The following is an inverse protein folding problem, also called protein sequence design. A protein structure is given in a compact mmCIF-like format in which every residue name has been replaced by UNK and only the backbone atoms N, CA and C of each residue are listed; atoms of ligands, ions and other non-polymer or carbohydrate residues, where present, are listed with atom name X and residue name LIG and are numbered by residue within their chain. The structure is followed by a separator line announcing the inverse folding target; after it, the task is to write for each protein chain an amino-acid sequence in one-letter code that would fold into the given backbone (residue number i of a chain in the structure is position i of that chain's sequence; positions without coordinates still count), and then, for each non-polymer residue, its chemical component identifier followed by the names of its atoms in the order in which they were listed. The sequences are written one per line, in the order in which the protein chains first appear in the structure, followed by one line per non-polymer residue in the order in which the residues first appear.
data_IF_583245261905
#
_entry.id   IF_583245261905
#
_cell.length_a   1.000
_cell.length_b   1.000
_cell.length_c   1.000
_cell.angle_alpha   90.00
_cell.angle_beta   90.00
_cell.angle_gamma   90.00
#
_symmetry.space_group_name_H-M   'P 1'
#
loop_
_entity.id
_entity.type
_entity.pdbx_description
1 polymer ?
#
# COMPACT_ATOMS: atom_id res chain seq x y z
N UNK A 1 -15.49 0.24 1.79
CA UNK A 1 -14.87 2.07 2.81
C UNK A 1 -16.00 2.64 3.29
N UNK A 2 -17.20 3.22 2.59
CA UNK A 2 -17.93 3.76 2.80
C UNK A 2 -18.39 3.26 4.25
N UNK A 3 -19.15 2.03 4.28
CA UNK A 3 -19.38 1.79 5.61
C UNK A 3 -18.95 1.62 6.58
N UNK A 4 -17.62 1.23 6.52
CA UNK A 4 -16.34 1.61 7.34
C UNK A 4 -16.24 3.17 8.15
N UNK A 5 -16.13 3.66 7.09
CA UNK A 5 -16.59 5.34 7.11
C UNK A 5 -17.64 5.78 8.21
N UNK A 6 -18.61 5.57 7.61
CA UNK A 6 -19.88 5.59 8.42
C UNK A 6 -19.92 5.31 9.83
N UNK A 7 -19.69 3.97 10.05
CA UNK A 7 -19.38 3.56 11.13
C UNK A 7 -18.52 3.78 12.49
N UNK A 8 -17.21 4.11 12.26
CA UNK A 8 -16.30 4.81 12.45
C UNK A 8 -16.68 5.64 13.05
N UNK A 9 -17.37 6.46 12.34
CA UNK A 9 -17.87 8.55 12.74
C UNK A 9 -19.10 7.80 14.01
N UNK A 10 -20.00 7.34 13.74
CA UNK A 10 -20.72 7.38 14.29
C UNK A 10 -20.47 6.42 16.01
N UNK A 11 -19.42 5.25 15.98
CA UNK A 11 -18.90 5.07 16.82
C UNK A 11 -18.13 6.10 17.73
N UNK A 12 -17.16 6.68 17.32
CA UNK A 12 -16.85 8.21 17.89
C UNK A 12 -17.63 9.16 18.09
N UNK A 13 -18.48 9.62 17.78
CA UNK A 13 -19.29 10.48 18.32
C UNK A 13 -20.17 10.00 19.39
N UNK A 14 -20.69 8.51 19.69
CA UNK A 14 -21.60 8.18 20.48
C UNK A 14 -20.33 7.85 21.82
N UNK A 15 -19.12 7.27 21.42
CA UNK A 15 -18.71 7.08 22.96
C UNK A 15 -17.94 7.81 23.17
N UNK A 16 -17.71 9.28 22.49
CA UNK A 16 -17.03 10.71 22.99
C UNK A 16 -18.22 11.91 23.83
N UNK A 17 -19.46 11.47 23.27
CA UNK A 17 -20.76 11.71 24.04
C UNK A 17 -20.73 10.95 25.52
N UNK A 18 -20.51 9.75 25.62
CA UNK A 18 -20.48 8.78 27.07
C UNK A 18 -19.03 9.25 27.67
N UNK A 19 -18.27 9.24 27.20
CA UNK A 19 -17.08 9.75 28.03
C UNK A 19 -17.26 11.40 28.57
N UNK A 20 -18.11 12.12 27.69
CA UNK A 20 -18.18 13.59 28.19
C UNK A 20 -16.99 14.47 27.81
N UNK A 21 -16.22 13.67 26.47
CA UNK A 21 -15.51 14.37 25.92
C UNK A 21 -15.11 15.14 24.73
N UNK A 22 -14.27 15.77 23.83
CA UNK A 22 -14.57 16.81 22.82
C UNK A 22 -14.61 15.38 21.40
N UNK A 23 -15.44 15.50 20.72
CA UNK A 23 -15.45 14.52 19.51
C UNK A 23 -14.09 14.47 18.87
N UNK A 24 -13.34 13.22 18.83
CA UNK A 24 -12.36 13.36 17.52
C UNK A 24 -12.22 14.31 16.33
N UNK A 25 -11.54 14.95 15.39
CA UNK A 25 -11.77 15.20 14.57
C UNK A 25 -11.47 14.62 13.21
N UNK A 26 -10.78 13.38 13.73
CA UNK A 26 -10.29 12.34 12.81
C UNK A 26 -9.86 11.06 13.40
N UNK A 27 -10.77 10.00 12.66
CA UNK A 27 -10.79 8.76 13.18
C UNK A 27 -9.67 7.57 12.46
N UNK A 28 -9.56 7.96 11.48
CA UNK A 28 -9.35 6.54 10.56
C UNK A 28 -7.72 7.32 9.91
N UNK A 29 -6.35 6.27 10.19
CA UNK A 29 -5.09 6.31 9.58
C UNK A 29 -5.11 4.56 8.99
N UNK A 30 -3.98 4.59 7.78
CA UNK A 30 -3.53 3.66 7.50
C UNK A 30 -1.92 2.97 7.62
N UNK A 31 -1.89 2.90 9.14
CA UNK A 31 -0.45 2.37 8.88
C UNK A 31 -0.12 1.54 8.35
N UNK A 32 1.64 1.45 8.06
CA UNK A 32 2.43 0.57 7.69
C UNK A 32 1.91 -0.60 7.53
N UNK A 33 1.91 -1.25 8.86
CA UNK A 33 1.72 -2.82 9.65
C UNK A 33 2.57 -3.64 8.67
N UNK A 34 3.31 -3.92 8.26
CA UNK A 34 4.84 -4.30 7.88
C UNK A 34 4.67 -5.96 8.53
N UNK A 35 5.60 -5.86 9.98
CA UNK A 35 5.73 -7.12 10.52
C UNK A 35 4.21 -7.74 10.68
N UNK A 36 3.53 -6.99 11.32
CA UNK A 36 2.12 -7.63 11.54
C UNK A 36 1.62 -7.84 10.74
N UNK A 37 1.16 -7.46 9.05
CA UNK A 37 0.91 -8.11 7.70
C UNK A 37 1.48 -9.05 7.60
N UNK A 38 2.89 -9.68 7.78
CA UNK A 38 3.70 -10.86 6.96
C UNK A 38 3.13 -11.83 8.24
N UNK A 39 2.86 -11.52 9.76
CA UNK A 39 2.40 -12.22 10.38
C UNK A 39 1.00 -12.78 10.60
N UNK A 40 0.47 -12.01 9.83
CA UNK A 40 -1.13 -12.64 9.42
C UNK A 40 -0.88 -13.08 8.70
N UNK A 41 0.00 -13.51 7.73
CA UNK A 41 -0.16 -13.89 6.19
C UNK A 41 -1.08 -12.86 5.44
N UNK A 42 -1.04 -11.54 5.15
CA UNK A 42 -2.13 -10.98 4.48
C UNK A 42 -1.41 -9.34 3.75
N UNK A 43 -1.83 -8.39 3.10
CA UNK A 43 -0.72 -7.43 2.64
C UNK A 43 -0.62 -6.61 3.80
N UNK A 44 -0.06 -5.29 3.33
CA UNK A 44 0.44 -4.35 4.57
C UNK A 44 -0.26 -3.25 3.99
N UNK A 45 -1.22 -2.64 5.08
CA UNK A 45 -2.11 -1.41 4.91
C UNK A 45 -2.37 -1.53 3.14
N UNK A 46 -2.22 -0.46 2.56
CA UNK A 46 -3.09 -0.92 0.65
C UNK A 46 -1.81 -1.08 -0.02
N UNK A 47 -0.67 -1.51 0.29
CA UNK A 47 0.20 -2.18 -0.34
C UNK A 47 0.12 -3.17 -1.23
N UNK A 48 -0.31 -3.68 -2.93
CA UNK A 48 0.32 -4.71 -3.79
C UNK A 48 1.33 -5.56 -3.31
N UNK A 49 0.58 -7.02 -3.10
CA UNK A 49 1.78 -7.55 -3.11
C UNK A 49 3.21 -7.40 -3.85
N UNK A 50 4.80 -7.60 -3.28
CA UNK A 50 5.88 -7.24 -3.69
C UNK A 50 5.43 -8.29 -5.36
N UNK A 51 5.61 -9.64 -5.27
CA UNK A 51 6.03 -10.28 -6.43
C UNK A 51 4.99 -11.65 -5.50
N UNK A 52 4.64 -12.43 -6.60
CA UNK A 52 3.91 -13.86 -6.52
C UNK A 52 4.84 -15.07 -5.81
N UNK A 53 6.10 -14.76 -6.18
CA UNK A 53 7.38 -15.38 -5.52
C UNK A 53 8.06 -14.71 -5.75
N UNK A 54 8.92 -14.79 -4.90
CA UNK A 54 10.64 -14.05 -4.86
C UNK A 54 11.30 -15.14 -3.97
N UNK A 55 12.81 -14.72 -3.91
CA UNK A 55 14.20 -15.29 -3.54
C UNK A 55 14.49 -14.27 -2.50
N UNK A 56 13.87 -14.04 -0.93
CA UNK A 56 14.62 -13.64 -0.03
C UNK A 56 16.18 -13.74 0.12
N UNK A 57 16.50 -12.78 0.98
CA UNK A 57 18.08 -12.91 1.54
C UNK A 57 18.37 -12.50 2.99
N UNK A 58 18.65 -13.08 3.98
CA UNK A 58 18.47 -12.71 5.53
C UNK A 58 19.82 -12.90 6.07
N UNK A 59 20.35 -12.29 6.73
CA UNK A 59 21.48 -12.63 7.55
C UNK A 59 21.38 -13.23 8.92
N UNK A 60 21.99 -14.52 9.16
CA UNK A 60 22.16 -15.09 9.91
C UNK A 60 23.28 -15.05 10.61
N UNK A 61 23.20 -14.74 12.30
CA UNK A 61 24.47 -14.81 13.06
C UNK A 61 25.17 -13.45 12.37
N UNK A 62 25.22 -12.50 11.71
CA UNK A 62 25.70 -10.89 11.72
C UNK A 62 26.00 -11.27 10.61
N UNK A 63 26.94 -12.45 10.07
CA UNK A 63 28.03 -12.73 9.41
C UNK A 63 27.51 -13.35 7.86
N UNK A 64 26.50 -14.41 8.00
CA UNK A 64 26.57 -15.58 7.20
C UNK A 64 24.66 -14.98 6.38
N UNK A 65 25.35 -14.80 4.99
CA UNK A 65 23.81 -14.43 4.22
C UNK A 65 22.91 -15.50 3.92
N UNK A 66 22.00 -16.10 3.96
CA UNK A 66 20.74 -16.93 3.57
C UNK A 66 20.09 -16.48 3.18
N UNK A 67 19.78 -17.62 1.72
CA UNK A 67 18.58 -17.44 0.97
C UNK A 67 17.48 -18.35 0.61
N UNK A 68 15.86 -18.06 0.77
CA UNK A 68 15.01 -18.42 0.59
C UNK A 68 13.96 -18.06 -0.12
N UNK A 69 13.56 -19.08 -1.15
CA UNK A 69 12.57 -19.21 -2.09
C UNK A 69 11.35 -18.69 -0.95
N UNK A 70 10.14 -17.82 -1.30
CA UNK A 70 8.96 -17.62 -0.57
C UNK A 70 8.19 -17.61 -1.78
N UNK A 71 7.13 -17.80 -1.70
CA UNK A 71 5.59 -17.28 -2.39
C UNK A 71 4.30 -16.99 -1.49
N UNK A 72 4.61 -15.29 -1.69
CA UNK A 72 3.42 -14.30 -1.20
C UNK A 72 2.01 -14.96 -0.65
N UNK A 73 1.81 -15.31 0.31
CA UNK A 73 0.75 -15.83 0.76
C UNK A 73 -0.87 -15.70 0.36
N UNK A 74 -1.03 -14.02 0.20
CA UNK A 74 -2.26 -13.94 -0.90
C UNK A 74 -1.86 -14.37 -1.89
N UNK A 75 -1.29 -14.20 -2.72
CA UNK A 75 -0.98 -15.20 -4.14
C UNK A 75 -1.17 -16.50 -4.01
N UNK A 76 -0.64 -17.14 -2.96
CA UNK A 76 -0.55 -18.54 -2.79
C UNK A 76 -2.14 -19.37 -2.87
N UNK A 77 -3.06 -18.29 -1.43
CA UNK A 77 -4.50 -18.35 -1.88
C UNK A 77 -5.61 -18.07 -2.53
N UNK A 78 -4.60 -16.64 -3.11
CA UNK A 78 -5.57 -16.83 -4.86
C UNK A 78 -5.31 -17.96 -5.79
N UNK A 79 -4.05 -18.58 -5.71
CA UNK A 79 -3.90 -19.50 -6.27
C UNK A 79 -4.46 -20.77 -6.11
N UNK A 80 -4.37 -21.34 -4.55
CA UNK A 80 -5.29 -22.62 -3.92
C UNK A 80 -6.37 -22.63 -4.00
N UNK A 81 -7.25 -21.76 -3.67
CA UNK A 81 -8.80 -21.63 -3.10
C UNK A 81 -9.34 -21.36 -4.18
N UNK A 82 -8.67 -20.73 -6.04
CA UNK A 82 -9.39 -19.48 -6.21
C UNK A 82 -8.82 -19.70 -8.23
N UNK A 83 -8.08 -20.88 -7.88
CA UNK A 83 -7.55 -21.14 -9.05
C UNK A 83 -7.22 -20.49 -9.62
N UNK A 84 -6.85 -19.13 -9.16
CA UNK A 84 -5.97 -18.10 -10.40
C UNK A 84 -4.61 -18.24 -10.83
N UNK A 85 -4.40 -17.97 -12.60
CA UNK A 85 -3.58 -18.28 -12.80
C UNK A 85 -2.10 -17.14 -12.37
N UNK A 86 -0.93 -17.94 -11.56
CA UNK A 86 -0.21 -16.83 -11.13
C UNK A 86 0.15 -15.46 -11.74
N UNK A 87 -0.07 -15.79 -13.36
CA UNK A 87 0.33 -14.27 -14.30
C UNK A 87 -0.58 -13.60 -14.27
N UNK A 88 -1.75 -13.95 -13.37
CA UNK A 88 -2.78 -13.01 -13.74
C UNK A 88 -2.59 -11.54 -12.40
N UNK A 89 -2.01 -12.29 -11.53
CA UNK A 89 -1.84 -11.34 -10.04
C UNK A 89 -0.97 -10.43 -10.35
N UNK A 90 -1.90 -9.35 -10.35
CA UNK A 90 -0.76 -7.91 -10.51
C UNK A 90 -0.12 -7.19 -8.94
N UNK A 91 1.26 -7.46 -9.59
CA UNK A 91 2.08 -6.71 -8.03
C UNK A 91 2.65 -5.75 -8.25
N UNK A 92 3.49 -5.24 -7.50
CA UNK A 92 4.03 -4.03 -7.26
C UNK A 92 4.96 -3.45 -8.32
N UNK A 93 5.55 -4.60 -9.19
CA UNK A 93 6.63 -4.51 -10.15
C UNK A 93 5.32 -4.18 -11.59
N UNK A 94 4.14 -4.59 -11.40
CA UNK A 94 3.49 -4.56 -12.42
C UNK A 94 2.83 -3.12 -12.33
N UNK A 95 2.74 -2.73 -11.00
CA UNK A 95 2.11 -1.59 -10.89
C UNK A 95 3.13 0.06 -11.05
N UNK A 96 4.13 -0.44 -11.13
CA UNK A 96 5.59 0.53 -11.27
C UNK A 96 5.37 1.11 -12.23
N UNK A 97 5.25 0.36 -13.49
CA UNK A 97 4.90 0.75 -14.93
C UNK A 97 3.66 1.57 -15.02
N UNK A 98 3.01 1.67 -14.11
CA UNK A 98 1.74 2.46 -14.63
C UNK A 98 1.56 3.65 -12.60
N UNK A 99 2.33 4.84 -12.69
CA UNK A 99 2.68 5.43 -11.19
C UNK A 99 1.42 6.11 -11.21
N UNK A 100 0.65 6.80 -12.37
CA UNK A 100 -0.89 7.49 -12.48
C UNK A 100 -2.03 6.42 -11.63
N UNK A 101 -1.99 5.34 -11.83
CA UNK A 101 -2.93 4.32 -11.40
C UNK A 101 -2.72 4.33 -9.94
N UNK A 102 -1.40 4.21 -9.31
CA UNK A 102 -1.23 3.66 -7.83
C UNK A 102 -1.34 5.17 -7.27
N UNK A 103 -0.88 6.22 -8.03
CA UNK A 103 -1.37 7.39 -7.21
C UNK A 103 -2.39 7.35 -6.73
N UNK A 104 -3.07 7.41 -8.06
CA UNK A 104 -5.01 7.43 -7.82
C UNK A 104 -5.51 6.66 -6.99
N UNK A 105 -4.87 5.40 -6.73
CA UNK A 105 -5.26 4.07 -6.06
C UNK A 105 -5.71 4.90 -4.68
N UNK A 106 -4.46 5.48 -4.22
CA UNK A 106 -4.06 6.09 -2.94
C UNK A 106 -5.30 7.16 -3.08
N UNK A 107 -5.30 8.25 -3.64
CA UNK A 107 -6.58 9.32 -3.59
C UNK A 107 -7.81 9.02 -3.35
N UNK A 108 -8.23 7.75 -3.91
CA UNK A 108 -9.39 6.61 -3.62
C UNK A 108 -9.92 6.54 -2.76
N UNK A 109 -8.96 5.77 -1.89
CA UNK A 109 -8.84 5.52 -0.65
C UNK A 109 -8.58 6.54 0.34
N UNK A 110 -8.09 7.80 0.15
CA UNK A 110 -7.93 8.98 1.15
C UNK A 110 -9.21 9.26 1.19
N UNK A 111 -10.24 9.59 0.73
CA UNK A 111 -11.58 9.97 0.48
C UNK A 111 -12.42 9.33 1.64
N UNK A 112 -11.78 7.84 1.97
CA UNK A 112 -11.68 7.55 3.09
C UNK A 112 -11.29 7.50 4.62
N UNK A 113 -10.15 7.89 4.13
CA UNK A 113 -9.06 8.11 5.55
C UNK A 113 -8.91 9.61 5.86
N UNK A 114 -9.36 9.95 7.40
CA UNK A 114 -8.93 10.94 7.24
C UNK A 114 -7.78 11.85 7.57
N UNK A 115 -6.90 10.77 8.00
CA UNK A 115 -5.20 10.90 8.55
C UNK A 115 -4.01 10.14 7.17
N UNK A 116 -3.54 10.50 7.42
CA UNK A 116 -2.22 9.78 6.57
C UNK A 116 -2.53 8.30 6.40
N UNK A 117 -2.22 8.11 4.81
CA UNK A 117 -1.76 6.71 4.68
C UNK A 117 -0.57 6.42 4.27
N UNK A 118 0.29 5.23 5.30
CA UNK A 118 1.33 4.92 4.45
C UNK A 118 1.24 3.85 3.46
N UNK A 119 1.74 4.16 2.01
CA UNK A 119 1.99 3.88 1.25
C UNK A 119 2.87 4.41 0.06
N UNK A 120 3.95 3.49 0.01
CA UNK A 120 4.77 3.54 -1.51
C UNK A 120 4.81 3.41 -2.70
N UNK A 121 5.20 4.52 -3.69
CA UNK A 121 5.37 4.21 -5.10
C UNK A 121 5.83 4.41 -5.24
N UNK A 122 6.47 3.02 -6.50
CA UNK A 122 8.12 2.43 -7.18
C UNK A 122 7.50 3.57 -8.48
N UNK A 123 8.43 4.22 -8.52
CA UNK A 123 8.80 4.71 -9.84
C UNK A 123 9.37 4.01 -10.52
N UNK A 124 9.14 3.66 -11.81
CA UNK A 124 10.51 3.33 -12.72
C UNK A 124 11.64 4.05 -13.17
N UNK A 125 12.56 3.27 -13.81
CA UNK A 125 13.69 3.74 -13.75
C UNK A 125 13.79 4.68 -15.34
N UNK A 126 14.50 5.85 -15.33
CA UNK A 126 14.07 6.28 -16.57
C UNK A 126 14.62 5.24 -18.14
N UNK A 127 13.84 5.48 -18.90
CA UNK A 127 13.95 4.59 -20.11
C UNK A 127 13.29 3.24 -19.87
N UNK A 128 12.68 2.81 -18.61
CA UNK A 128 11.24 2.20 -18.48
C UNK A 128 10.36 1.91 -18.99
N UNK A 129 9.51 1.16 -19.34
CA UNK A 129 8.29 1.59 -19.23
C UNK A 129 7.44 2.38 -18.06
N UNK A 130 6.40 3.00 -18.56
CA UNK A 130 5.47 3.74 -17.59
C UNK A 130 6.74 4.85 -17.02
N UNK A 131 8.13 4.81 -17.12
CA UNK A 131 9.05 6.63 -17.00
C UNK A 131 8.12 7.50 -17.37
N UNK A 132 7.64 8.73 -16.45
CA UNK A 132 7.64 9.98 -16.45
C UNK A 132 8.88 10.53 -16.63
N UNK A 133 8.76 11.77 -17.36
CA UNK A 133 9.50 13.23 -17.19
C UNK A 133 9.09 13.64 -16.05
N UNK A 134 9.90 14.69 -15.28
CA UNK A 134 9.72 15.22 -14.33
C UNK A 134 7.94 16.58 -14.33
N UNK A 135 8.34 16.79 -15.63
CA UNK A 135 7.01 17.69 -15.93
C UNK A 135 5.84 16.61 -15.74
N UNK A 136 5.82 15.68 -16.40
CA UNK A 136 5.01 14.80 -16.74
C UNK A 136 4.31 14.31 -15.24
N UNK A 137 5.08 14.04 -14.27
CA UNK A 137 5.12 13.50 -12.97
C UNK A 137 4.21 14.35 -12.42
N UNK A 138 5.14 15.69 -12.37
CA UNK A 138 4.60 16.90 -11.63
C UNK A 138 2.89 17.13 -11.87
N UNK A 139 2.57 17.02 -13.08
CA UNK A 139 1.22 17.77 -13.71
C UNK A 139 0.09 16.33 -12.94
N UNK A 140 1.31 15.08 -12.82
CA UNK A 140 0.30 14.10 -11.92
C UNK A 140 0.14 13.92 -10.48
N UNK A 141 0.76 14.64 -10.14
CA UNK A 141 1.18 14.93 -8.60
C UNK A 141 -0.36 16.20 -8.76
N UNK A 142 -0.25 17.05 -9.04
CA UNK A 142 -0.51 18.39 -9.38
C UNK A 142 -2.43 18.33 -9.06
N UNK A 143 -2.57 16.84 -9.91
CA UNK A 143 -3.86 16.44 -10.40
C UNK A 143 -4.69 15.61 -8.79
N UNK A 144 -3.65 14.71 -7.77
CA UNK A 144 -4.06 14.50 -6.72
C UNK A 144 -3.48 15.03 -5.93
N UNK A 145 -2.68 15.14 -5.74
CA UNK A 145 -2.12 15.89 -4.42
C UNK A 145 -2.94 17.03 -3.73
N UNK A 146 -4.04 17.56 -4.25
CA UNK A 146 -5.17 17.79 -3.26
C UNK A 146 -6.26 16.92 -2.27
N UNK A 147 -6.32 15.56 -3.01
CA UNK A 147 -6.97 14.71 -2.37
C UNK A 147 -5.87 13.87 -0.99
N UNK A 148 -4.68 14.29 -1.37
CA UNK A 148 -3.31 13.36 -0.76
C UNK A 148 -3.24 14.09 0.76
N UNK A 149 -3.41 13.45 2.23
CA UNK A 149 -2.38 13.94 3.12
C UNK A 149 -0.85 12.88 3.28
N UNK A 150 -0.34 12.51 2.42
CA UNK A 150 1.00 12.23 2.33
C UNK A 150 1.21 11.23 1.22
N UNK A 151 2.12 11.47 0.77
CA UNK A 151 2.98 10.75 -0.53
C UNK A 151 4.20 10.73 -0.55
N UNK A 152 4.48 9.30 -0.43
CA UNK A 152 6.14 8.76 -0.81
C UNK A 152 5.93 7.65 -1.85
N UNK A 153 7.56 8.49 -2.40
CA UNK A 153 8.01 7.88 -3.46
C UNK A 153 9.06 7.23 -3.59
N UNK A 154 9.70 6.17 -4.52
CA UNK A 154 11.16 5.94 -4.32
C UNK A 154 11.52 5.02 -5.99
N UNK A 155 12.26 5.92 -6.37
CA UNK A 155 12.87 4.83 -7.79
C UNK A 155 13.02 3.44 -7.72
N UNK A 156 12.55 2.62 -8.35
CA UNK A 156 12.44 1.24 -8.56
C UNK A 156 14.03 0.99 -8.03
N UNK A 157 14.11 -0.27 -7.29
CA UNK A 157 15.60 -1.13 -6.83
C UNK A 157 16.07 0.02 -5.92
N UNK A 158 15.51 0.75 -5.05
CA UNK A 158 16.39 1.88 -4.14
C UNK A 158 16.12 1.37 -2.78
N UNK A 159 15.66 0.02 -2.53
CA UNK A 159 15.63 -0.21 -1.63
C UNK A 159 16.33 -1.80 -0.97
#
# INVERSE_FOLDING_TARGET
MNVYKEVSEQASKSYSKYLNISTPVANRAIAPTGTIGILAGTTTGIEPIYAVAYKRRYLVGGTRWKYQYAIDDIAKQMIDLYGINPNDIETASDLANDPERRIKFQADIQDYVDMGISSTINLPSNGQPGAMSPKEFAMVLARYAPRLRGFTCYPEGAR
#
